data_IF_906238991870
#
_entry.id   IF_906238991870
#
_cell.length_a   1.000
_cell.length_b   1.000
_cell.length_c   1.000
_cell.angle_alpha   90.00
_cell.angle_beta   90.00
_cell.angle_gamma   90.00
#
_symmetry.space_group_name_H-M   'P 1'
#
loop_
_entity.id
_entity.type
_entity.pdbx_description
1 polymer ?
#
# COMPACT_ATOMS: atom_id res chain seq x y z
N UNK A 1 16.34 9.74 -11.74
CA UNK A 1 15.94 8.07 -11.84
C UNK A 1 17.23 7.39 -11.91
N UNK A 2 17.19 6.60 -11.35
CA UNK A 2 18.60 5.95 -11.14
C UNK A 2 18.33 5.15 -12.45
N UNK A 3 20.07 4.77 -13.19
CA UNK A 3 20.59 4.04 -14.35
C UNK A 3 20.14 2.80 -14.04
N UNK A 4 20.04 1.79 -14.85
CA UNK A 4 20.38 0.26 -14.50
C UNK A 4 21.46 -0.08 -14.24
N UNK A 5 22.42 0.28 -14.64
CA UNK A 5 23.83 0.42 -13.42
C UNK A 5 23.75 0.24 -12.21
N UNK A 6 23.06 1.55 -11.45
CA UNK A 6 22.98 1.77 -10.32
C UNK A 6 22.55 0.92 -9.87
N UNK A 7 21.38 0.62 -10.13
CA UNK A 7 20.26 -0.35 -9.44
C UNK A 7 20.81 -1.59 -9.53
N UNK A 8 21.77 -2.64 -10.47
CA UNK A 8 22.68 -3.58 -10.43
C UNK A 8 23.92 -3.60 -9.35
N UNK A 9 24.37 -2.44 -9.01
CA UNK A 9 25.42 -2.27 -8.60
C UNK A 9 24.97 -2.40 -7.17
N UNK A 10 23.81 -1.77 -6.24
CA UNK A 10 23.32 -1.43 -5.13
C UNK A 10 22.56 -3.30 -4.85
N UNK A 11 21.74 -3.60 -5.99
CA UNK A 11 20.85 -4.97 -5.75
C UNK A 11 22.75 -5.95 -5.55
N UNK A 12 23.75 -5.84 -6.22
CA UNK A 12 25.09 -6.55 -6.35
C UNK A 12 25.61 -6.55 -4.40
N UNK A 13 25.70 -5.57 -4.61
CA UNK A 13 26.28 -5.17 -2.31
C UNK A 13 25.06 -5.71 -1.75
N UNK A 14 24.19 -5.74 -1.89
CA UNK A 14 22.69 -6.13 -1.24
C UNK A 14 22.97 -7.38 -0.88
N UNK A 15 23.38 -8.31 -2.06
CA UNK A 15 23.45 -9.98 -2.32
C UNK A 15 24.48 -10.15 -1.50
N UNK A 16 25.70 -9.35 -1.68
CA UNK A 16 26.87 -9.83 -0.67
C UNK A 16 26.30 -9.68 0.61
N UNK A 17 26.14 -9.04 1.32
CA UNK A 17 25.69 -8.35 2.57
C UNK A 17 24.28 -10.02 3.51
N UNK A 18 23.68 -9.59 2.13
CA UNK A 18 22.38 -10.76 2.34
C UNK A 18 22.93 -12.43 2.22
N UNK A 19 24.06 -12.76 2.00
CA UNK A 19 24.39 -14.02 1.96
C UNK A 19 25.21 -14.03 3.39
N UNK A 20 26.17 -13.14 3.61
CA UNK A 20 26.71 -13.27 4.91
C UNK A 20 25.95 -12.91 5.84
N UNK A 21 24.57 -12.71 6.00
CA UNK A 21 24.01 -12.82 7.39
C UNK A 21 22.76 -14.08 7.25
N UNK A 22 23.25 -14.34 6.26
CA UNK A 22 22.26 -15.58 5.89
C UNK A 22 22.41 -16.45 6.68
N UNK A 23 23.49 -17.27 7.03
CA UNK A 23 24.41 -18.18 7.45
C UNK A 23 24.38 -17.54 9.21
N UNK A 24 24.82 -16.27 9.36
CA UNK A 24 24.31 -16.00 11.00
C UNK A 24 22.95 -16.03 11.62
N UNK A 25 21.84 -15.85 10.63
CA UNK A 25 20.59 -15.73 11.00
C UNK A 25 20.35 -17.46 11.30
N UNK A 26 20.73 -18.17 10.21
CA UNK A 26 20.81 -19.41 10.48
C UNK A 26 21.39 -20.32 11.54
N UNK A 27 22.37 -19.83 11.53
CA UNK A 27 23.36 -20.57 12.91
C UNK A 27 22.56 -20.40 14.18
N UNK A 28 22.22 -18.66 14.76
CA UNK A 28 21.15 -18.34 16.07
C UNK A 28 19.96 -18.84 15.78
N UNK A 29 19.18 -19.19 14.84
CA UNK A 29 17.98 -19.74 14.98
C UNK A 29 18.37 -20.96 15.04
N UNK A 30 19.05 -21.66 14.30
CA UNK A 30 19.64 -23.73 15.23
C UNK A 30 19.81 -23.40 16.62
N UNK A 31 20.68 -22.50 17.05
CA UNK A 31 21.47 -22.61 18.09
C UNK A 31 20.26 -22.26 19.61
N UNK A 32 19.35 -21.30 19.44
CA UNK A 32 18.16 -20.89 19.76
C UNK A 32 17.51 -21.87 20.13
N UNK A 33 16.79 -22.95 19.11
CA UNK A 33 16.10 -23.89 19.34
C UNK A 33 16.82 -25.08 19.90
N UNK A 34 18.05 -24.94 19.85
CA UNK A 34 18.68 -25.90 20.60
C UNK A 34 19.09 -25.67 21.97
N UNK A 35 19.47 -24.75 22.57
CA UNK A 35 19.73 -23.86 23.65
C UNK A 35 17.88 -23.96 24.60
N UNK A 36 17.21 -23.95 23.80
CA UNK A 36 15.76 -24.21 24.35
C UNK A 36 15.38 -22.68 25.11
N UNK A 37 15.66 -21.78 23.94
CA UNK A 37 15.97 -20.23 24.85
C UNK A 37 14.14 -19.62 24.24
N UNK A 38 13.05 -20.56 23.87
CA UNK A 38 11.90 -20.01 23.77
C UNK A 38 11.10 -19.82 25.10
N UNK A 39 10.97 -18.73 25.09
CA UNK A 39 9.62 -18.33 26.25
C UNK A 39 8.50 -18.96 26.57
N UNK A 40 7.93 -18.66 28.00
CA UNK A 40 7.09 -19.89 27.93
C UNK A 40 5.77 -19.91 27.18
N UNK A 41 5.34 -20.91 26.97
CA UNK A 41 4.40 -20.60 25.54
C UNK A 41 3.11 -20.06 25.30
N UNK A 42 2.61 -19.35 24.78
CA UNK A 42 1.56 -18.40 24.63
C UNK A 42 0.22 -19.07 25.41
N UNK A 43 -0.31 -18.64 26.34
CA UNK A 43 -1.83 -18.87 26.64
C UNK A 43 -2.95 -19.02 26.10
N UNK A 44 -2.70 -18.25 24.86
CA UNK A 44 -3.98 -17.68 23.49
C UNK A 44 -3.30 -18.92 22.65
N UNK A 45 -4.62 -19.69 22.30
CA UNK A 45 -3.74 -20.11 20.86
C UNK A 45 -3.51 -19.86 19.78
N UNK A 46 -2.64 -20.07 19.08
CA UNK A 46 -2.05 -19.61 17.35
C UNK A 46 -3.33 -20.36 16.32
N UNK A 47 -4.17 -19.97 15.84
CA UNK A 47 -4.61 -20.48 14.42
C UNK A 47 -3.59 -20.94 13.70
N UNK A 48 -3.35 -22.27 13.19
CA UNK A 48 -2.27 -23.19 12.95
C UNK A 48 -2.95 -23.12 10.48
N UNK A 49 -4.68 -23.15 10.76
CA UNK A 49 -4.70 -22.70 9.33
C UNK A 49 -5.20 -21.95 9.02
N UNK A 50 -4.82 -21.15 7.94
CA UNK A 50 -5.31 -19.31 7.38
C UNK A 50 -6.94 -19.86 7.48
N UNK A 51 -7.72 -18.59 7.30
CA UNK A 51 -9.51 -18.23 7.21
C UNK A 51 -9.67 -18.91 5.91
N UNK A 52 -11.20 -18.60 5.36
CA UNK A 52 -11.12 -18.82 3.89
C UNK A 52 -11.13 -17.96 3.36
N UNK A 53 -10.69 -17.73 2.59
CA UNK A 53 -10.74 -16.53 1.33
C UNK A 53 -11.93 -15.84 1.38
N UNK A 54 -12.19 -14.95 1.75
CA UNK A 54 -13.52 -14.13 1.89
C UNK A 54 -13.35 -12.87 0.88
N UNK A 55 -14.47 -11.79 0.40
CA UNK A 55 -13.59 -10.56 0.31
C UNK A 55 -14.32 -9.87 1.66
N UNK A 56 -13.36 -9.27 2.30
CA UNK A 56 -13.19 -8.61 3.64
C UNK A 56 -14.40 -7.74 3.10
N UNK A 57 -14.13 -6.80 2.17
CA UNK A 57 -15.22 -5.40 1.58
C UNK A 57 -15.37 -5.08 0.43
N UNK A 58 -16.17 -5.01 -0.09
CA UNK A 58 -16.51 -4.78 -1.75
C UNK A 58 -17.50 -3.54 -1.86
N UNK A 59 -17.65 -2.86 -2.80
CA UNK A 59 -18.29 -1.90 -3.15
C UNK A 59 -18.12 -0.56 -4.53
N UNK A 60 -18.54 -0.07 -4.74
CA UNK A 60 -18.57 0.89 -6.05
C UNK A 60 -17.92 1.87 -5.35
N UNK A 61 -16.83 2.73 -6.40
CA UNK A 61 -15.93 3.78 -6.48
C UNK A 61 -15.71 4.59 -7.35
N UNK A 62 -15.81 5.83 -7.54
CA UNK A 62 -15.79 6.48 -8.57
C UNK A 62 -13.72 6.67 -8.72
N UNK A 63 -12.96 5.90 -9.54
CA UNK A 63 -11.91 5.80 -9.52
C UNK A 63 -11.27 7.14 -11.31
N UNK A 64 -10.28 8.16 -10.93
CA UNK A 64 -9.76 8.89 -11.36
C UNK A 64 -8.80 7.95 -12.78
N UNK A 65 -9.02 8.10 -14.08
CA UNK A 65 -7.97 7.23 -14.65
C UNK A 65 -6.98 8.07 -15.40
N UNK A 66 -5.98 8.43 -15.35
CA UNK A 66 -4.91 9.60 -15.82
C UNK A 66 -4.80 8.88 -17.07
N UNK A 67 -5.14 8.25 -17.72
CA UNK A 67 -4.51 7.71 -19.27
C UNK A 67 -5.94 7.97 -19.99
N UNK A 68 -6.66 8.89 -19.33
CA UNK A 68 -7.78 9.38 -20.36
C UNK A 68 -8.77 10.66 -19.76
N UNK A 69 -7.91 11.02 -18.28
CA UNK A 69 -8.63 11.97 -17.60
C UNK A 69 -9.87 12.25 -17.24
N UNK A 70 -10.41 10.25 -16.88
CA UNK A 70 -11.68 10.84 -16.43
C UNK A 70 -12.33 9.94 -15.37
N UNK A 71 -13.64 10.17 -14.66
CA UNK A 71 -14.18 9.33 -13.61
C UNK A 71 -14.71 8.33 -13.97
N UNK A 72 -14.79 7.09 -13.53
CA UNK A 72 -15.82 5.91 -13.87
C UNK A 72 -15.68 5.24 -12.51
N UNK A 73 -17.06 4.89 -12.52
CA UNK A 73 -17.51 4.38 -11.58
C UNK A 73 -16.55 2.62 -11.63
N UNK A 74 -15.75 2.31 -10.50
CA UNK A 74 -15.23 1.17 -10.68
C UNK A 74 -15.88 0.20 -9.10
N UNK A 75 -16.51 -1.15 -9.49
CA UNK A 75 -16.54 -1.78 -8.50
C UNK A 75 -15.24 -2.34 -7.75
N UNK A 76 -14.56 -2.37 -6.56
CA UNK A 76 -13.51 -3.02 -5.90
C UNK A 76 -13.73 -4.02 -5.23
N UNK A 77 -13.48 -4.36 -4.84
CA UNK A 77 -13.04 -5.98 -4.02
C UNK A 77 -11.45 -6.32 -3.47
N UNK A 78 -11.47 -6.43 -2.04
CA UNK A 78 -10.40 -7.15 -0.95
C UNK A 78 -9.34 -8.04 -1.70
N UNK A 79 -10.56 -9.09 -2.03
CA UNK A 79 -9.85 -10.47 -2.51
C UNK A 79 -10.58 -11.14 -4.10
N UNK A 80 -9.74 -11.93 -4.34
CA UNK A 80 -10.10 -12.69 -5.41
C UNK A 80 -11.33 -13.79 -5.15
N UNK A 81 -12.29 -12.96 -5.75
CA UNK A 81 -13.77 -14.01 -6.35
C UNK A 81 -14.05 -14.83 -7.60
N UNK A 82 -12.76 -15.60 -8.44
CA UNK A 82 -12.45 -15.74 -9.09
C UNK A 82 -13.35 -15.45 -10.11
N UNK A 83 -13.37 -13.75 -10.53
CA UNK A 83 -13.33 -13.00 -11.49
C UNK A 83 -12.03 -12.36 -11.91
N UNK A 84 -11.88 -12.43 -13.24
CA UNK A 84 -10.78 -11.42 -13.84
C UNK A 84 -11.00 -9.74 -13.66
N UNK A 85 -10.60 -9.35 -12.29
CA UNK A 85 -9.95 -7.82 -12.02
C UNK A 85 -9.76 -7.00 -13.21
N UNK A 86 -10.05 -5.65 -13.56
CA UNK A 86 -9.54 -5.08 -14.67
C UNK A 86 -7.96 -4.87 -14.19
N UNK A 87 -8.11 -5.07 -13.13
CA UNK A 87 -6.49 -4.74 -12.53
C UNK A 87 -6.35 -4.90 -10.87
N UNK A 88 -4.95 -5.34 -10.07
CA UNK A 88 -5.18 -5.32 -8.81
C UNK A 88 -3.81 -4.03 -8.79
N UNK A 89 -4.62 -3.70 -7.28
CA UNK A 89 -3.74 -2.58 -6.19
C UNK A 89 -2.80 -3.40 -4.99
N UNK A 90 -1.46 -3.26 -5.32
CA UNK A 90 -0.90 -3.79 -4.28
C UNK A 90 -0.65 -2.35 -3.61
N UNK A 91 -1.02 -2.98 -1.90
CA UNK A 91 -1.10 -1.56 -1.62
C UNK A 91 0.15 -1.54 -0.52
N UNK A 92 1.26 -1.93 -0.93
CA UNK A 92 2.33 -1.86 0.34
C UNK A 92 2.86 -0.73 -0.42
N UNK A 93 3.82 0.22 0.86
CA UNK A 93 4.16 1.27 1.00
C UNK A 93 2.90 2.31 0.80
N UNK A 94 2.12 1.92 0.70
CA UNK A 94 0.68 3.20 0.02
C UNK A 94 0.82 4.08 1.71
N UNK A 95 0.27 5.19 1.53
CA UNK A 95 -0.47 6.48 2.44
C UNK A 95 -2.13 6.60 1.98
N UNK A 96 -3.06 6.57 3.23
CA UNK A 96 -4.53 6.25 2.55
C UNK A 96 -4.34 8.50 3.41
N UNK A 97 -5.10 8.99 1.96
CA UNK A 97 -5.44 10.26 2.01
C UNK A 97 -6.89 10.86 2.15
N UNK A 98 -7.67 11.56 2.71
CA UNK A 98 -8.72 11.76 3.01
C UNK A 98 -9.32 13.07 2.51
N UNK A 99 -8.36 13.86 1.71
CA UNK A 99 -8.20 15.48 1.07
C UNK A 99 -7.40 15.32 0.08
N UNK A 100 -7.41 16.43 -0.74
CA UNK A 100 -6.31 17.16 -1.74
C UNK A 100 -5.89 17.86 -0.99
N UNK A 101 -5.88 18.44 0.21
CA UNK A 101 -5.16 19.53 1.17
C UNK A 101 -3.92 18.60 1.14
N UNK A 102 -4.15 18.19 2.11
CA UNK A 102 -2.99 16.50 2.66
C UNK A 102 -2.51 15.90 1.45
N UNK A 103 -2.90 15.97 0.15
CA UNK A 103 -1.97 15.55 -1.12
C UNK A 103 -1.41 16.19 -1.40
N UNK A 104 -1.51 17.65 -1.55
CA UNK A 104 -0.77 18.51 -1.94
C UNK A 104 0.35 18.78 -1.35
N UNK A 105 0.25 18.95 0.51
CA UNK A 105 1.09 19.30 1.33
C UNK A 105 2.39 18.09 1.31
N UNK A 106 1.68 16.85 1.45
CA UNK A 106 2.89 15.74 1.12
C UNK A 106 3.66 15.82 -0.19
N UNK A 107 3.03 16.43 -0.98
CA UNK A 107 3.72 16.67 -2.49
C UNK A 107 5.04 17.71 -2.18
N UNK A 108 4.45 18.50 -1.44
CA UNK A 108 5.27 19.84 -1.38
C UNK A 108 6.21 19.66 -0.42
N UNK A 109 6.08 18.21 0.57
CA UNK A 109 7.05 18.53 1.71
C UNK A 109 8.00 17.11 1.12
N UNK A 110 8.14 16.32 -0.14
CA UNK A 110 8.39 15.29 -1.04
C UNK A 110 9.03 16.20 -2.37
N UNK A 111 8.86 17.18 -2.67
CA UNK A 111 9.71 17.94 -4.06
C UNK A 111 10.29 19.01 -3.30
N UNK A 112 11.76 18.82 -2.76
CA UNK A 112 12.32 20.23 -2.88
C UNK A 112 12.55 20.82 -4.06
N UNK A 113 12.01 21.82 -4.04
CA UNK A 113 12.02 23.26 -4.76
C UNK A 113 10.96 23.15 -6.15
N UNK A 114 9.99 22.32 -5.96
CA UNK A 114 8.34 22.30 -6.72
C UNK A 114 7.72 22.58 -5.67
N UNK A 115 7.25 24.10 -5.91
CA UNK A 115 5.99 25.05 -5.41
C UNK A 115 5.27 24.50 -5.95
N UNK A 116 4.41 23.59 -4.90
CA UNK A 116 2.80 23.10 -5.61
C UNK A 116 1.81 24.86 -5.48
N UNK A 117 1.86 25.00 -6.31
CA UNK A 117 1.37 26.74 -6.40
C UNK A 117 0.06 26.50 -5.92
N UNK A 118 -0.19 26.86 -4.70
CA UNK A 118 -2.44 26.51 -4.63
C UNK A 118 -3.10 26.96 -5.41
N UNK A 119 -2.79 27.84 -6.12
CA UNK A 119 -3.43 28.61 -7.10
C UNK A 119 -3.50 28.66 -8.59
N UNK A 120 -2.42 27.77 -8.86
CA UNK A 120 -2.82 28.07 -10.76
C UNK A 120 -2.43 26.50 -11.26
N UNK A 121 -2.99 25.44 -11.67
CA UNK A 121 -3.29 24.03 -12.20
C UNK A 121 -4.13 23.31 -11.83
N UNK A 122 -5.04 22.55 -12.35
CA UNK A 122 -6.63 22.12 -12.28
C UNK A 122 -6.37 20.93 -11.89
N UNK A 123 -5.17 20.36 -10.78
CA UNK A 123 -4.67 18.92 -10.54
C UNK A 123 -5.40 17.96 -11.05
N UNK A 124 -6.90 17.98 -9.89
CA UNK A 124 -7.74 17.11 -10.32
C UNK A 124 -9.45 17.70 -9.65
N UNK A 125 -10.11 18.01 -10.48
CA UNK A 125 -11.48 18.04 -10.05
C UNK A 125 -12.09 16.76 -9.96
N UNK A 126 -12.60 16.53 -7.87
CA UNK A 126 -13.04 15.22 -7.69
C UNK A 126 -14.29 15.15 -8.41
N UNK A 127 -14.66 13.77 -8.32
CA UNK A 127 -16.33 14.09 -9.00
C UNK A 127 -17.06 14.11 -7.98
N UNK A 128 -16.79 14.03 -6.48
CA UNK A 128 -17.04 14.57 -5.43
C UNK A 128 -16.86 15.23 -4.21
N UNK A 129 -17.04 15.60 -2.87
CA UNK A 129 -16.88 16.27 -1.95
C UNK A 129 -15.44 15.42 -0.54
N UNK A 130 -15.78 13.88 -1.49
CA UNK A 130 -15.23 12.97 -0.54
C UNK A 130 -14.17 11.72 -1.78
N UNK A 131 -13.41 12.66 -1.32
CA UNK A 131 -11.72 12.16 -2.20
C UNK A 131 -11.14 10.82 -1.19
N UNK A 132 -11.00 9.57 -1.87
CA UNK A 132 -9.49 9.00 -1.28
C UNK A 132 -8.62 9.00 -2.26
N UNK A 133 -7.42 8.97 -1.64
CA UNK A 133 -6.11 9.32 -2.77
C UNK A 133 -4.96 7.75 -2.00
N UNK A 134 -4.37 7.14 -2.75
CA UNK A 134 -3.37 6.22 -2.39
C UNK A 134 -1.91 6.65 -2.75
N UNK A 135 -1.34 7.11 -2.16
CA UNK A 135 0.09 7.91 -2.47
C UNK A 135 1.34 7.26 -2.16
N UNK A 136 1.92 7.00 -3.04
CA UNK A 136 3.16 6.21 -2.59
C UNK A 136 4.74 6.97 -3.09
N UNK A 137 5.58 6.80 -2.21
CA UNK A 137 6.95 7.74 -3.04
C UNK A 137 7.31 7.19 -4.53
N UNK A 138 7.36 6.48 -4.59
CA UNK A 138 7.87 5.41 -6.12
C UNK A 138 7.07 4.78 -6.90
N UNK A 139 5.73 4.86 -6.67
CA UNK A 139 4.79 4.29 -7.26
C UNK A 139 3.07 5.08 -7.98
N UNK A 140 2.62 4.72 -8.64
CA UNK A 140 1.72 5.12 -9.30
C UNK A 140 0.37 5.52 -8.20
N UNK A 141 -0.20 6.80 -7.94
CA UNK A 141 -0.77 7.29 -7.39
C UNK A 141 -2.38 7.11 -7.59
N UNK A 142 -3.15 6.35 -6.70
CA UNK A 142 -4.58 6.24 -7.14
C UNK A 142 -5.39 7.48 -6.46
N UNK A 143 -6.41 7.54 -7.08
CA UNK A 143 -7.30 8.78 -6.86
C UNK A 143 -8.68 8.27 -6.87
N UNK A 144 -9.52 8.31 -5.93
CA UNK A 144 -11.02 8.08 -5.55
C UNK A 144 -11.74 8.93 -5.30
N UNK A 145 -13.06 8.75 -5.25
CA UNK A 145 -14.31 9.65 -5.11
C UNK A 145 -15.47 8.75 -4.39
N UNK A 146 -16.24 9.07 -3.60
CA UNK A 146 -17.17 8.36 -2.53
C UNK A 146 -18.22 9.28 -2.80
N UNK A 147 -19.96 8.73 -2.56
CA UNK A 147 -20.71 9.58 -2.57
C UNK A 147 -21.11 10.27 -1.37
N UNK A 148 -20.83 9.59 -0.03
CA UNK A 148 -20.89 9.78 1.23
C UNK A 148 -20.23 10.14 2.42
N UNK A 149 -20.13 10.90 3.41
CA UNK A 149 -18.67 11.19 3.84
C UNK A 149 -18.82 9.32 4.77
N UNK A 150 -20.03 8.90 5.03
CA UNK A 150 -19.85 7.71 5.28
C UNK A 150 -19.35 6.47 5.14
N UNK A 151 -19.46 6.77 3.73
CA UNK A 151 -18.59 5.77 2.73
C UNK A 151 -17.31 6.20 2.48
N UNK A 152 -16.78 7.09 2.71
CA UNK A 152 -15.65 7.79 2.74
C UNK A 152 -14.55 7.06 3.97
N UNK A 153 -15.14 6.96 5.15
CA UNK A 153 -14.74 6.08 6.52
C UNK A 153 -14.59 5.01 6.15
N UNK A 154 -15.33 4.40 5.73
CA UNK A 154 -15.18 2.86 5.58
C UNK A 154 -14.23 2.38 4.65
N UNK A 155 -14.28 2.87 3.49
CA UNK A 155 -13.46 2.89 2.51
C UNK A 155 -12.06 3.91 2.90
N UNK A 156 -11.84 4.59 3.98
CA UNK A 156 -10.39 4.97 4.17
C UNK A 156 -10.41 4.00 5.55
N UNK A 157 -10.61 3.23 6.48
CA UNK A 157 -10.59 1.92 7.24
C UNK A 157 -10.33 1.22 6.27
N UNK A 158 -10.63 0.33 5.45
CA UNK A 158 -10.54 -0.49 4.75
C UNK A 158 -9.07 -0.36 3.74
N UNK A 159 -8.56 0.86 2.98
CA UNK A 159 -7.63 0.50 2.60
C UNK A 159 -6.51 1.17 3.60
N UNK A 160 -6.72 1.46 4.97
CA UNK A 160 -5.70 1.40 5.63
C UNK A 160 -5.38 0.22 6.37
N UNK A 161 -6.41 -0.96 6.66
CA UNK A 161 -6.27 -2.26 6.82
C UNK A 161 -5.25 -2.81 5.66
N UNK A 162 -5.77 -2.75 4.72
CA UNK A 162 -4.99 -3.35 3.77
C UNK A 162 -3.48 -3.10 3.14
N UNK A 163 -3.31 -1.71 3.25
CA UNK A 163 -1.92 -1.10 3.61
C UNK A 163 -1.43 -1.87 4.95
N UNK A 164 -1.55 -1.97 6.32
CA UNK A 164 -1.37 -2.52 6.98
C UNK A 164 -0.90 -4.11 6.69
N UNK A 165 -1.67 -4.79 6.18
CA UNK A 165 -1.88 -6.10 5.64
C UNK A 165 -0.57 -6.24 5.15
N UNK A 166 -0.36 -5.61 3.60
CA UNK A 166 0.31 -5.57 2.82
C UNK A 166 1.37 -5.10 3.01
N UNK A 167 2.02 -4.40 4.14
CA UNK A 167 3.31 -3.84 4.83
C UNK A 167 4.11 -4.75 5.40
N UNK A 168 2.69 -5.66 6.39
CA UNK A 168 3.20 -6.68 7.06
C UNK A 168 4.21 -8.61 6.21
N UNK A 169 3.97 -8.34 5.30
CA UNK A 169 4.88 -8.77 3.99
C UNK A 169 4.10 -9.85 3.93
N UNK A 170 2.98 -10.78 4.34
CA UNK A 170 1.55 -11.54 4.03
C UNK A 170 1.21 -11.36 2.60
#
# INVERSE_FOLDING_TARGET
MASLAQTSEVIGEFGRLYEQQYAVALFNKVRFDIEGGGGPQPQLLRRKAPLENRSIFSGALFQFLEENKKWRNRFLFSHERGLHPKGTINCAGYKVLTSMDQYLELLNNSLPGVKAKVGNSPFLKCATEFPLILWHPYAHHYYFCVATAKEQQKWHAVFQDCVRHTNDGE
#
